data_IF_182984658052
#
_entry.id   IF_182984658052
#
_cell.length_a   1.000
_cell.length_b   1.000
_cell.length_c   1.000
_cell.angle_alpha   90.00
_cell.angle_beta   90.00
_cell.angle_gamma   90.00
#
_symmetry.space_group_name_H-M   'P 1'
#
loop_
_entity.id
_entity.type
_entity.pdbx_description
1 polymer ?
#
# COMPACT_ATOMS: atom_id res chain seq x y z
N UNK A 1 2.24 17.62 7.21
CA UNK A 1 2.70 16.45 6.64
C UNK A 1 4.26 15.93 6.45
N UNK A 2 3.83 16.98 5.25
CA UNK A 2 5.60 16.87 4.41
C UNK A 2 6.76 16.56 5.01
N UNK A 3 7.11 17.66 6.17
CA UNK A 3 8.74 17.48 6.83
C UNK A 3 8.67 16.39 7.12
N UNK A 4 7.47 15.72 7.84
CA UNK A 4 7.17 13.91 8.74
C UNK A 4 7.14 12.99 7.58
N UNK A 5 6.64 13.20 6.37
CA UNK A 5 6.96 12.21 5.41
C UNK A 5 8.44 12.53 4.76
N UNK A 6 9.37 13.44 5.00
CA UNK A 6 10.28 13.92 4.42
C UNK A 6 11.37 12.61 5.64
N UNK A 7 10.86 13.14 7.09
CA UNK A 7 11.70 12.45 8.12
C UNK A 7 11.60 10.70 7.96
N UNK A 8 10.18 10.32 7.54
CA UNK A 8 10.26 8.98 7.49
C UNK A 8 10.92 8.22 6.37
N UNK A 9 10.90 9.13 5.09
CA UNK A 9 12.02 8.78 3.75
C UNK A 9 13.27 8.67 4.28
N UNK A 10 13.91 9.69 5.05
CA UNK A 10 15.20 9.64 5.02
C UNK A 10 15.56 8.29 6.31
N UNK A 11 14.60 8.53 7.36
CA UNK A 11 14.85 7.00 7.71
C UNK A 11 15.15 5.99 7.20
N UNK A 12 13.92 5.62 6.25
CA UNK A 12 13.95 4.33 5.12
C UNK A 12 14.92 4.19 4.78
N UNK A 13 15.83 5.23 4.05
CA UNK A 13 17.15 5.15 2.85
C UNK A 13 18.17 5.38 3.84
N UNK A 14 18.17 6.05 5.04
CA UNK A 14 19.60 5.89 5.63
C UNK A 14 19.67 4.97 6.83
N UNK A 15 18.93 4.42 7.19
CA UNK A 15 19.14 3.34 8.60
C UNK A 15 18.01 2.16 7.92
N UNK A 16 16.94 2.45 8.25
CA UNK A 16 15.77 1.30 7.76
C UNK A 16 15.85 -0.15 7.17
N UNK A 17 16.74 0.18 5.56
CA UNK A 17 16.93 -0.54 4.70
C UNK A 17 17.77 -1.65 5.09
N UNK A 18 19.06 -0.87 5.80
CA UNK A 18 20.01 -1.77 6.21
C UNK A 18 19.65 -2.40 7.46
N UNK A 19 19.04 -2.61 8.17
CA UNK A 19 18.12 -3.46 8.86
C UNK A 19 18.07 -4.79 8.39
N UNK A 20 18.49 -5.90 9.50
CA UNK A 20 18.28 -7.55 9.07
C UNK A 20 16.51 -7.71 8.99
N UNK A 21 15.95 -7.16 10.22
CA UNK A 21 13.87 -7.11 10.40
C UNK A 21 13.80 -6.72 8.22
N UNK A 22 14.05 -5.32 8.22
CA UNK A 22 13.88 -5.11 6.84
C UNK A 22 14.05 -5.66 5.20
N UNK A 23 15.02 -5.99 5.66
CA UNK A 23 15.96 -7.02 4.54
C UNK A 23 15.49 -8.29 4.39
N UNK A 24 14.96 -8.94 6.07
CA UNK A 24 14.29 -10.51 5.43
C UNK A 24 12.71 -10.04 5.01
N UNK A 25 12.09 -9.12 5.20
CA UNK A 25 10.87 -8.79 5.05
C UNK A 25 10.95 -8.09 3.63
N UNK A 26 11.57 -7.48 3.19
CA UNK A 26 11.96 -6.98 1.69
C UNK A 26 11.78 -8.22 0.66
N UNK A 27 12.81 -8.90 0.91
CA UNK A 27 12.93 -10.12 0.45
C UNK A 27 11.81 -11.11 0.18
N UNK A 28 11.22 -11.55 1.68
CA UNK A 28 10.06 -12.63 1.81
C UNK A 28 9.15 -11.49 0.91
N UNK A 29 8.56 -10.19 0.78
CA UNK A 29 7.98 -9.48 0.39
C UNK A 29 8.06 -9.41 -1.48
N UNK A 30 8.86 -10.02 -1.79
CA UNK A 30 9.33 -9.68 -3.34
C UNK A 30 9.26 -8.31 -3.47
N UNK A 31 10.03 -7.29 -2.85
CA UNK A 31 9.77 -6.13 -3.10
C UNK A 31 11.96 -5.66 -2.77
N UNK A 32 12.26 -4.82 -3.59
CA UNK A 32 13.69 -4.36 -3.75
C UNK A 32 13.95 -3.04 -2.72
N UNK A 33 14.65 -3.05 -2.16
CA UNK A 33 15.04 -1.68 -1.20
C UNK A 33 15.60 -0.74 -1.93
N UNK A 34 15.56 0.10 -1.82
CA UNK A 34 16.23 1.22 -2.28
C UNK A 34 18.34 1.23 -2.82
N UNK A 35 18.50 0.35 -2.29
CA UNK A 35 20.12 -0.02 -2.15
C UNK A 35 20.50 -1.30 -3.27
N UNK A 36 19.30 -1.93 -3.30
CA UNK A 36 19.49 -2.74 -4.27
C UNK A 36 18.80 -2.47 -5.70
N UNK A 37 18.74 -1.20 -6.48
CA UNK A 37 18.31 -1.03 -7.28
C UNK A 37 19.02 -0.27 -7.73
N UNK A 38 19.66 -1.14 -9.10
CA UNK A 38 21.24 -0.54 -9.60
C UNK A 38 20.59 0.08 -10.97
N UNK A 39 21.34 1.57 -10.79
CA UNK A 39 20.96 2.16 -11.63
C UNK A 39 20.19 3.84 -11.55
N UNK A 40 19.47 3.88 -10.50
CA UNK A 40 19.00 4.83 -9.88
C UNK A 40 19.74 5.59 -9.54
N UNK A 41 20.76 6.35 -9.39
CA UNK A 41 21.24 7.81 -8.62
C UNK A 41 19.94 9.14 -9.06
N UNK A 42 19.57 9.11 -7.76
CA UNK A 42 18.94 10.46 -7.75
C UNK A 42 16.97 10.14 -7.66
N UNK A 43 16.86 9.33 -8.26
CA UNK A 43 15.27 9.23 -7.31
C UNK A 43 15.27 9.21 -5.95
N UNK A 44 14.11 9.78 -5.15
CA UNK A 44 13.92 9.38 -4.07
C UNK A 44 12.68 8.59 -3.98
N UNK A 45 13.27 7.14 -3.40
CA UNK A 45 12.14 6.13 -3.57
C UNK A 45 10.82 6.25 -2.66
N UNK A 46 9.74 5.75 -3.80
CA UNK A 46 8.87 6.06 -3.51
C UNK A 46 7.88 5.08 -2.54
N UNK A 47 7.75 5.66 -0.68
CA UNK A 47 7.37 4.90 -0.22
C UNK A 47 5.73 4.41 -0.20
N UNK A 48 5.65 5.17 -1.16
CA UNK A 48 3.77 4.68 -1.71
C UNK A 48 4.03 3.06 -1.93
N UNK A 49 5.25 2.68 -2.72
CA UNK A 49 5.73 1.27 -3.53
C UNK A 49 5.74 0.24 -2.26
N UNK A 50 6.25 0.30 -1.10
CA UNK A 50 6.54 -0.27 -0.19
C UNK A 50 5.16 -0.32 0.67
N UNK A 51 4.25 0.71 0.94
CA UNK A 51 3.22 0.96 1.64
C UNK A 51 2.06 -0.30 0.61
N UNK A 52 2.01 0.08 -0.35
CA UNK A 52 1.45 -0.78 -1.19
C UNK A 52 1.64 -2.51 -1.27
N UNK A 53 2.61 -3.06 -0.96
CA UNK A 53 3.15 -4.22 -0.92
C UNK A 53 2.89 -4.45 0.46
N UNK A 54 3.20 -3.61 1.58
CA UNK A 54 3.19 -4.19 3.40
C UNK A 54 1.55 -4.66 3.24
N UNK A 55 0.22 -3.59 2.82
CA UNK A 55 -0.89 -3.74 2.70
C UNK A 55 -1.22 -5.20 1.96
N UNK A 56 -1.20 -4.98 0.49
CA UNK A 56 -1.32 -6.13 0.18
C UNK A 56 -1.12 -7.18 1.05
N UNK A 57 -0.03 -7.69 1.34
CA UNK A 57 0.39 -8.83 2.02
C UNK A 57 0.02 -8.85 3.67
N UNK A 58 -0.57 -7.66 4.22
CA UNK A 58 -0.97 -7.57 5.47
C UNK A 58 0.33 -8.03 6.25
N UNK A 59 0.62 -7.01 5.73
CA UNK A 59 2.59 -6.68 6.58
C UNK A 59 2.47 -5.61 7.04
N UNK A 60 1.58 -4.63 7.48
CA UNK A 60 1.32 -3.29 7.72
C UNK A 60 1.02 -3.23 9.83
N UNK A 61 1.40 -4.22 10.50
CA UNK A 61 1.04 -3.61 11.47
C UNK A 61 1.90 -2.76 12.46
N UNK A 62 1.46 -1.88 13.18
CA UNK A 62 2.13 -0.66 13.66
C UNK A 62 4.28 -1.02 13.86
N UNK A 63 4.14 -2.32 14.25
CA UNK A 63 5.53 -2.54 14.75
C UNK A 63 6.35 -2.65 13.36
N UNK A 64 5.75 -3.09 12.47
CA UNK A 64 6.67 -3.16 11.04
C UNK A 64 6.76 -1.90 10.50
N UNK A 65 5.28 -1.15 10.37
CA UNK A 65 5.49 0.28 10.19
C UNK A 65 6.82 1.26 10.61
N UNK A 66 6.79 1.02 11.87
CA UNK A 66 8.04 1.74 13.01
C UNK A 66 9.18 1.14 12.24
N UNK A 67 9.42 0.04 11.98
CA UNK A 67 11.08 -0.50 11.61
C UNK A 67 11.19 -0.07 10.17
N UNK A 68 10.04 0.20 9.18
CA UNK A 68 10.05 0.82 7.91
C UNK A 68 10.50 2.15 7.97
N UNK A 69 9.44 2.73 8.52
CA UNK A 69 9.48 4.26 8.51
C UNK A 69 9.76 5.34 9.57
N UNK A 70 10.00 5.11 10.35
CA UNK A 70 10.63 5.29 12.52
C UNK A 70 9.55 5.57 13.03
N UNK A 71 9.37 6.06 14.37
CA UNK A 71 8.47 6.18 15.41
C UNK A 71 7.54 6.75 15.30
N UNK A 72 7.74 8.11 14.38
CA UNK A 72 6.63 8.93 13.85
C UNK A 72 6.01 8.67 12.59
N UNK A 73 6.04 7.74 12.09
CA UNK A 73 5.30 7.23 10.92
C UNK A 73 4.02 7.26 11.03
N UNK A 74 3.08 7.25 11.47
CA UNK A 74 1.97 7.98 11.76
C UNK A 74 1.66 9.50 11.16
N UNK A 75 2.65 10.50 11.51
CA UNK A 75 2.36 11.71 11.00
C UNK A 75 3.10 11.97 9.72
N UNK A 76 4.04 11.10 9.13
CA UNK A 76 4.81 11.50 8.13
C UNK A 76 3.68 10.07 6.72
N UNK A 77 3.80 8.92 6.77
CA UNK A 77 2.85 8.30 6.26
C UNK A 77 1.46 7.71 6.42
N UNK A 78 1.31 7.98 7.83
CA UNK A 78 0.18 7.13 8.15
C UNK A 78 -1.60 7.54 7.04
N UNK A 79 -1.79 8.69 6.58
CA UNK A 79 -2.77 9.26 5.88
C UNK A 79 -2.64 7.88 4.59
N UNK A 80 -1.26 7.75 4.33
CA UNK A 80 -1.39 6.97 2.55
C UNK A 80 -1.38 5.29 2.98
N UNK A 81 -1.31 4.61 4.42
CA UNK A 81 -1.62 3.77 4.81
C UNK A 81 -2.87 3.74 5.26
N UNK A 82 -3.54 4.16 5.70
CA UNK A 82 -5.54 4.43 5.70
C UNK A 82 -5.55 4.43 4.69
N UNK A 83 -5.02 5.17 4.03
CA UNK A 83 -5.85 5.99 2.17
C UNK A 83 -6.15 4.21 1.04
N UNK A 84 -4.61 3.75 1.03
CA UNK A 84 -4.10 2.62 0.48
C UNK A 84 -4.74 1.36 1.20
N UNK A 85 -5.28 1.14 2.72
CA UNK A 85 -5.93 -0.03 2.98
C UNK A 85 -7.53 -0.07 2.48
N UNK A 86 -8.01 1.40 2.16
CA UNK A 86 -9.60 1.37 1.70
C UNK A 86 -9.27 0.60 -0.09
N UNK A 87 -8.37 1.61 -0.39
CA UNK A 87 -7.99 1.20 -1.62
C UNK A 87 -7.94 -0.30 -2.44
N UNK A 88 -7.08 -1.22 -1.26
CA UNK A 88 -7.11 -2.87 -1.47
C UNK A 88 -8.44 -3.28 -0.94
N UNK A 89 -9.46 -3.03 -0.38
CA UNK A 89 -10.63 -3.44 -0.31
C UNK A 89 -11.51 -3.48 -1.50
N UNK A 90 -11.77 -1.88 -1.43
CA UNK A 90 -12.05 -1.23 -2.73
C UNK A 90 -11.83 -2.37 -4.63
N UNK A 91 -10.17 -2.68 -4.30
CA UNK A 91 -10.07 -3.06 -5.54
C UNK A 91 -10.12 -4.99 -5.48
N UNK A 92 -10.11 -5.20 -4.92
CA UNK A 92 -10.16 -7.02 -4.23
C UNK A 92 -11.40 -7.45 -4.57
N UNK A 93 -12.53 -6.01 -4.03
CA UNK A 93 -14.19 -6.33 -4.13
C UNK A 93 -14.69 -6.24 -5.69
N UNK A 94 -13.86 -5.43 -6.54
CA UNK A 94 -14.19 -5.21 -7.58
C UNK A 94 -13.44 -5.88 -8.64
N UNK A 95 -12.63 -6.57 -8.89
CA UNK A 95 -11.35 -7.45 -9.61
C UNK A 95 -11.66 -8.43 -9.14
N UNK A 96 -11.90 -8.86 -7.95
CA UNK A 96 -11.22 -10.27 -7.65
C UNK A 96 -9.70 -10.70 -7.22
N UNK A 97 -9.29 -11.28 -6.73
CA UNK A 97 -8.09 -11.91 -5.96
C UNK A 97 -6.87 -11.78 -7.25
N UNK A 98 -6.97 -12.45 -8.28
CA UNK A 98 -6.27 -12.60 -9.53
C UNK A 98 -5.87 -10.99 -9.97
N UNK A 99 -6.96 -10.40 -10.36
CA UNK A 99 -6.68 -9.18 -10.77
C UNK A 99 -6.37 -7.96 -9.88
N UNK A 100 -6.84 -8.21 -8.38
CA UNK A 100 -5.66 -7.52 -7.64
C UNK A 100 -4.27 -7.91 -7.13
N UNK A 101 -4.01 -9.05 -7.31
CA UNK A 101 -2.69 -9.71 -7.35
C UNK A 101 -2.10 -8.56 -8.42
N UNK A 102 -2.54 -8.58 -9.81
CA UNK A 102 -1.69 -8.33 -10.97
C UNK A 102 -1.54 -6.35 -10.68
N UNK A 103 -2.75 -5.92 -9.82
CA UNK A 103 -3.02 -4.14 -9.65
C UNK A 103 -2.07 -3.88 -8.89
N UNK A 104 -1.01 -4.05 -8.15
CA UNK A 104 -0.01 -4.54 -6.52
C UNK A 104 1.11 -4.88 -7.42
N UNK A 105 1.44 -5.67 -8.67
CA UNK A 105 2.81 -5.64 -9.21
C UNK A 105 3.42 -4.63 -9.40
N UNK A 106 4.96 -4.52 -8.92
CA UNK A 106 5.56 -3.59 -9.51
C UNK A 106 6.58 -4.15 -10.65
N UNK A 107 5.99 -3.39 -11.89
CA UNK A 107 6.65 -4.28 -13.19
C UNK A 107 8.19 -3.46 -13.01
N UNK A 108 9.44 -4.35 -14.28
CA UNK A 108 9.09 -5.57 -14.78
C UNK A 108 9.14 -6.77 -13.98
N UNK A 109 9.68 -6.96 -12.88
CA UNK A 109 9.81 -7.77 -11.98
C UNK A 109 9.44 -8.01 -10.83
N UNK A 110 9.06 -7.56 -9.90
CA UNK A 110 8.56 -7.49 -8.69
C UNK A 110 7.33 -7.70 -8.45
N UNK A 111 7.05 -9.11 -8.55
CA UNK A 111 5.49 -9.44 -8.79
C UNK A 111 5.35 -9.37 -6.91
N UNK A 112 3.75 -9.08 -6.57
CA UNK A 112 3.32 -9.61 -5.10
C UNK A 112 3.29 -11.44 -4.84
N UNK A 113 3.95 -11.74 -4.16
CA UNK A 113 3.80 -13.42 -4.20
C UNK A 113 2.90 -13.50 -3.33
N UNK A 114 1.94 -12.99 -3.00
CA UNK A 114 0.59 -13.57 -2.09
C UNK A 114 -0.54 -12.63 -1.75
N UNK A 115 -1.89 -12.47 -1.72
CA UNK A 115 -2.69 -11.41 -1.05
C UNK A 115 -2.84 -12.22 0.22
N UNK A 116 -3.33 -11.22 1.54
CA UNK A 116 -3.81 -11.51 2.33
C UNK A 116 -5.41 -10.24 2.88
N UNK A 117 -5.87 -10.88 3.83
CA UNK A 117 -7.15 -10.09 4.00
C UNK A 117 -6.43 -9.02 4.93
N UNK A 118 -6.56 -8.09 5.07
CA UNK A 118 -6.37 -6.99 5.53
C UNK A 118 -6.37 -7.46 7.15
N UNK A 119 -5.80 -7.04 8.17
CA UNK A 119 -5.39 -7.32 9.67
C UNK A 119 -6.27 -6.01 10.34
N UNK A 120 -6.66 -7.12 11.02
CA UNK A 120 -8.00 -6.00 12.11
C UNK A 120 -8.62 -4.67 11.54
N UNK A 121 -9.17 -4.46 10.23
CA UNK A 121 -9.52 -4.09 9.50
C UNK A 121 -11.59 -3.76 10.12
N UNK A 122 -11.30 -1.88 10.63
CA UNK A 122 -12.31 -1.47 11.42
C UNK A 122 -13.35 -1.58 10.64
N UNK A 123 -14.52 -1.53 11.69
CA UNK A 123 -15.68 -1.28 10.94
C UNK A 123 -16.22 -0.33 9.94
N UNK A 124 -15.26 1.10 10.92
CA UNK A 124 -15.27 2.48 9.55
C UNK A 124 -14.62 2.45 8.39
N UNK A 125 -13.28 1.76 8.43
CA UNK A 125 -12.77 1.19 7.18
C UNK A 125 -13.47 0.41 5.89
N UNK A 126 -14.12 -0.56 6.48
CA UNK A 126 -15.08 -1.29 5.90
C UNK A 126 -16.29 -0.59 5.67
N UNK A 127 -17.02 0.25 6.03
CA UNK A 127 -17.99 1.44 6.06
C UNK A 127 -17.40 2.08 4.80
N UNK A 128 -16.19 2.78 5.21
CA UNK A 128 -15.96 4.02 4.21
C UNK A 128 -15.46 2.76 2.47
N UNK A 129 -14.98 1.76 2.65
CA UNK A 129 -14.86 1.26 1.35
C UNK A 129 -15.89 0.73 0.76
N UNK A 130 -17.11 0.53 1.92
CA UNK A 130 -18.32 0.08 1.47
C UNK A 130 -19.38 1.44 0.38
N UNK A 131 -19.23 2.42 1.14
CA UNK A 131 -19.49 3.47 0.83
C UNK A 131 -18.70 4.22 -0.48
N UNK A 132 -17.49 4.04 -0.83
CA UNK A 132 -17.08 4.28 -2.00
C UNK A 132 -17.25 3.45 -3.31
N UNK A 133 -17.37 2.05 -2.69
CA UNK A 133 -17.99 0.91 -3.44
C UNK A 133 -19.62 1.20 -4.22
N UNK A 134 -20.29 1.77 -3.16
CA UNK A 134 -21.77 2.24 -3.86
C UNK A 134 -22.07 3.24 -4.29
N UNK A 135 -21.01 4.44 -4.23
CA UNK A 135 -20.68 5.41 -5.11
C UNK A 135 -20.18 4.94 -6.38
N UNK A 136 -19.20 4.34 -6.65
CA UNK A 136 -18.82 4.09 -7.57
C UNK A 136 -19.80 3.06 -8.52
N UNK A 137 -20.61 2.23 -8.34
CA UNK A 137 -21.57 1.66 -8.82
C UNK A 137 -22.81 2.38 -9.15
N UNK A 138 -23.02 3.64 -8.59
CA UNK A 138 -23.91 4.65 -8.93
C UNK A 138 -23.27 5.57 -9.70
N UNK A 139 -22.34 5.48 -10.43
CA UNK A 139 -21.11 5.71 -11.34
C UNK A 139 -20.96 5.43 -12.62
N UNK A 140 -21.78 3.93 -12.37
CA UNK A 140 -21.74 2.61 -13.69
C UNK A 140 -23.23 2.90 -13.89
N UNK A 141 -24.30 2.94 -13.25
CA UNK A 141 -25.85 3.36 -13.37
C UNK A 141 -25.72 4.81 -13.91
N UNK A 142 -25.14 5.56 -13.76
CA UNK A 142 -25.48 6.66 -14.47
C UNK A 142 -25.05 6.59 -15.81
N UNK A 143 -24.44 5.48 -16.16
CA UNK A 143 -23.77 5.49 -17.79
C UNK A 143 -24.51 4.53 -18.41
N UNK A 144 -25.38 4.26 -17.64
CA UNK A 144 -27.05 2.78 -17.93
C UNK A 144 -27.82 3.95 -19.01
N UNK A 145 -27.88 5.39 -18.58
CA UNK A 145 -29.26 6.29 -18.42
C UNK A 145 -30.25 5.59 -17.96
N UNK A 146 -31.30 6.77 -17.41
CA UNK A 146 -32.42 6.28 -16.83
C UNK A 146 -33.35 5.17 -18.02
N UNK A 147 -33.38 4.32 -17.07
CA UNK A 147 -34.35 3.13 -17.58
C UNK A 147 -35.62 3.94 -17.30
N UNK A 148 -36.10 4.98 -18.15
CA UNK A 148 -37.72 5.01 -18.82
C UNK A 148 -38.12 4.00 -18.90
N UNK A 149 -39.59 3.66 -18.36
CA UNK A 149 -40.24 2.76 -18.96
C UNK A 149 -40.77 3.29 -20.53
#
# INVERSE_FOLDING_TARGET
WYPRYLACTQFFVSYAQHTPTVQSLAAFLNIRLPCQQSGAQTTHPSLRAYIRRLIVTAQDSPAVLSAFFGEDWVGGVGSMIKQERVNYLFTAKSGGWASTKAAYDILPDEQTPFLRPLRAATEEELREAEARWSEWLAMEDWMVGSRSP
#
